data_IF_797955516566
#
_entry.id   IF_797955516566
#
_cell.length_a   1.000
_cell.length_b   1.000
_cell.length_c   1.000
_cell.angle_alpha   90.00
_cell.angle_beta   90.00
_cell.angle_gamma   90.00
#
_symmetry.space_group_name_H-M   'P 1'
#
loop_
_entity.id
_entity.type
_entity.pdbx_description
1 polymer ?
#
# COMPACT_ATOMS: atom_id res chain seq x y z
N UNK A 1 3.22 16.74 -15.17
CA UNK A 1 3.46 15.32 -14.66
C UNK A 1 4.05 14.46 -14.92
N UNK A 2 5.49 14.26 -14.08
CA UNK A 2 6.33 13.54 -14.00
C UNK A 2 6.49 12.06 -12.93
N UNK A 3 6.09 11.50 -13.47
CA UNK A 3 6.26 9.98 -12.43
C UNK A 3 4.92 8.63 -11.92
N UNK A 4 3.79 9.21 -12.84
CA UNK A 4 2.51 8.19 -13.48
C UNK A 4 2.85 7.38 -14.56
N UNK A 5 4.21 7.49 -15.17
CA UNK A 5 4.32 6.63 -16.30
C UNK A 5 5.01 5.25 -15.58
N UNK A 6 5.07 4.11 -15.06
CA UNK A 6 5.51 3.21 -14.41
C UNK A 6 6.11 2.65 -15.46
N UNK A 7 7.35 1.93 -15.51
CA UNK A 7 7.72 1.47 -17.04
C UNK A 7 7.19 0.42 -17.36
N UNK A 8 6.55 0.23 -18.45
CA UNK A 8 5.75 -0.76 -19.00
C UNK A 8 6.72 -1.73 -19.30
N UNK A 9 6.66 -2.83 -18.86
CA UNK A 9 7.49 -4.64 -19.59
C UNK A 9 6.30 -4.55 -20.73
N UNK A 10 6.96 -4.67 -21.83
CA UNK A 10 5.76 -5.35 -22.99
C UNK A 10 6.64 -7.14 -23.32
N UNK A 11 5.88 -8.19 -22.95
CA UNK A 11 5.60 -9.06 -24.07
C UNK A 11 5.51 -10.40 -23.01
N UNK A 12 3.96 -10.32 -23.00
CA UNK A 12 3.21 -11.76 -22.26
C UNK A 12 2.01 -11.25 -22.11
N UNK A 13 0.85 -11.64 -22.57
CA UNK A 13 -0.53 -11.10 -22.06
C UNK A 13 -0.46 -11.20 -20.47
N UNK A 14 -0.38 -10.23 -19.96
CA UNK A 14 -0.77 -9.96 -18.34
C UNK A 14 -1.26 -11.08 -17.59
N UNK A 15 -0.63 -11.67 -16.99
CA UNK A 15 -1.40 -12.82 -15.58
C UNK A 15 -2.32 -11.65 -15.01
N UNK A 16 -1.98 -10.93 -14.75
CA UNK A 16 -2.62 -10.53 -13.56
C UNK A 16 -2.81 -8.61 -14.17
N UNK A 17 -3.60 -8.44 -13.63
CA UNK A 17 -4.12 -6.57 -13.73
C UNK A 17 -4.47 -6.05 -12.53
N UNK A 18 -3.74 -5.21 -11.89
CA UNK A 18 -3.82 -4.41 -10.45
C UNK A 18 -4.13 -3.20 -10.90
N UNK A 19 -5.28 -2.39 -10.86
CA UNK A 19 -6.19 -1.05 -10.94
C UNK A 19 -6.08 -0.56 -9.47
N UNK A 20 -5.16 0.68 -10.27
CA UNK A 20 -5.10 1.73 -9.17
C UNK A 20 -5.68 3.03 -9.45
N UNK A 21 -6.64 3.21 -8.54
CA UNK A 21 -7.89 4.77 -8.31
C UNK A 21 -6.43 5.64 -8.62
N UNK A 22 -6.84 6.97 -9.79
CA UNK A 22 -6.00 7.79 -9.87
C UNK A 22 -6.88 9.15 -9.08
N UNK A 23 -6.12 8.86 -7.89
CA UNK A 23 -7.16 10.55 -7.01
C UNK A 23 -6.40 11.88 -7.40
N UNK A 24 -7.05 12.83 -7.65
CA UNK A 24 -6.60 13.95 -7.92
C UNK A 24 -5.83 14.47 -7.10
N UNK A 25 -5.27 14.07 -5.68
CA UNK A 25 -4.47 14.04 -4.95
C UNK A 25 -3.54 13.10 -4.29
N UNK A 26 -3.59 12.29 -5.22
CA UNK A 26 -2.68 11.11 -4.94
C UNK A 26 -1.11 11.41 -4.00
N UNK A 27 -0.88 10.01 -3.11
CA UNK A 27 0.22 10.61 -2.75
C UNK A 27 0.88 9.12 -2.42
N UNK A 28 2.55 8.97 -2.42
CA UNK A 28 3.23 7.60 -2.34
C UNK A 28 2.62 6.64 -3.50
N UNK A 29 2.76 7.13 -4.86
CA UNK A 29 2.21 6.73 -5.84
C UNK A 29 3.53 5.27 -5.94
N UNK A 30 4.68 5.44 -5.61
CA UNK A 30 5.63 4.61 -5.29
C UNK A 30 5.60 3.40 -4.72
N UNK A 31 4.31 3.18 -4.33
CA UNK A 31 4.33 1.75 -3.27
C UNK A 31 3.72 1.11 -4.23
N UNK A 32 3.56 1.36 -5.55
CA UNK A 32 2.66 0.23 -6.79
C UNK A 32 4.03 -0.04 -7.56
N UNK A 33 5.25 0.58 -7.11
CA UNK A 33 6.40 0.92 -8.18
C UNK A 33 6.72 -1.50 -8.07
N UNK A 34 7.03 -1.80 -6.48
CA UNK A 34 6.90 -3.25 -6.31
C UNK A 34 6.52 -4.19 -7.16
N UNK A 35 4.98 -4.29 -7.59
CA UNK A 35 4.02 -4.93 -8.43
C UNK A 35 4.86 -5.01 -9.83
N UNK A 36 4.48 -3.23 -10.25
CA UNK A 36 4.69 -3.34 -11.57
C UNK A 36 6.26 -4.03 -12.22
N UNK A 37 7.25 -4.25 -11.11
CA UNK A 37 8.42 -4.57 -11.63
C UNK A 37 8.12 -6.38 -11.42
N UNK A 38 7.06 -7.10 -11.11
CA UNK A 38 6.46 -8.38 -11.13
C UNK A 38 6.38 -8.86 -12.37
N UNK A 39 6.53 -10.16 -12.75
CA UNK A 39 6.96 -10.61 -14.00
C UNK A 39 5.10 -11.15 -14.42
N UNK A 40 4.53 -10.38 -15.44
CA UNK A 40 3.31 -10.85 -15.86
C UNK A 40 1.81 -9.98 -15.25
N UNK A 41 2.53 -8.89 -14.66
CA UNK A 41 1.76 -8.26 -13.10
C UNK A 41 1.51 -6.75 -14.19
N UNK A 42 0.32 -6.61 -14.70
CA UNK A 42 0.17 -5.29 -15.48
C UNK A 42 -0.28 -3.93 -13.96
N UNK A 43 0.18 -2.98 -14.05
CA UNK A 43 0.12 -2.26 -12.89
C UNK A 43 -0.86 -0.67 -13.71
N UNK A 44 -1.93 -0.51 -13.44
CA UNK A 44 -2.32 1.06 -14.16
C UNK A 44 -2.94 1.70 -13.40
N UNK A 45 -2.80 3.33 -13.51
CA UNK A 45 -3.28 4.05 -12.80
C UNK A 45 -4.61 4.15 -13.54
N UNK A 46 -5.73 4.23 -12.89
CA UNK A 46 -7.13 5.04 -13.86
C UNK A 46 -8.32 6.25 -12.67
N UNK A 47 -8.22 6.96 -14.51
CA UNK A 47 -9.01 7.99 -13.64
C UNK A 47 -10.44 8.12 -13.99
N UNK A 48 -10.98 7.06 -14.93
CA UNK A 48 -12.00 6.63 -15.14
C UNK A 48 -12.53 5.58 -14.50
N UNK A 49 -13.66 5.41 -13.92
CA UNK A 49 -14.35 4.26 -12.89
C UNK A 49 -14.82 3.38 -14.15
N UNK A 50 -15.03 3.41 -15.52
CA UNK A 50 -14.99 2.38 -16.71
C UNK A 50 -14.10 1.64 -17.16
N UNK A 51 -13.08 2.37 -16.44
CA UNK A 51 -11.54 1.03 -16.44
C UNK A 51 -11.25 0.28 -15.67
N UNK A 52 -11.87 0.29 -14.53
CA UNK A 52 -11.91 -0.52 -13.65
C UNK A 52 -12.29 -1.93 -13.60
N UNK A 53 -13.05 -2.03 -13.90
CA UNK A 53 -14.08 -3.18 -14.81
C UNK A 53 -12.87 -4.25 -15.39
N UNK A 54 -13.04 -5.85 -14.93
CA UNK A 54 -11.82 -6.92 -15.37
C UNK A 54 -10.45 -6.76 -14.52
N UNK A 55 -10.58 -5.71 -13.57
CA UNK A 55 -9.33 -5.84 -12.89
C UNK A 55 -9.04 -7.27 -11.57
N UNK A 56 -7.85 -7.75 -11.98
CA UNK A 56 -7.76 -8.74 -10.79
C UNK A 56 -7.76 -8.37 -9.28
N UNK A 57 -7.45 -6.88 -9.09
CA UNK A 57 -7.34 -6.09 -7.56
C UNK A 57 -7.89 -4.42 -8.22
N UNK A 58 -8.01 -4.12 -6.86
CA UNK A 58 -8.54 -2.46 -6.98
C UNK A 58 -7.56 -2.19 -6.18
N UNK A 59 -7.01 -1.00 -5.93
CA UNK A 59 -6.43 -0.56 -4.76
C UNK A 59 -6.85 1.30 -4.65
N UNK A 60 -7.13 1.33 -3.76
CA UNK A 60 -7.96 2.59 -3.23
C UNK A 60 -6.21 3.54 -2.66
N UNK A 61 -5.34 4.20 -3.48
CA UNK A 61 -4.31 4.93 -2.65
C UNK A 61 -4.12 6.23 -1.48
N UNK A 62 -3.58 6.24 -1.18
CA UNK A 62 -3.97 7.23 -0.24
C UNK A 62 -4.06 8.83 -0.68
N UNK A 63 -5.06 9.28 -0.43
CA UNK A 63 -5.55 10.85 -0.64
C UNK A 63 -5.66 11.72 0.55
N UNK A 64 -5.58 13.29 0.13
CA UNK A 64 -5.75 13.89 1.01
C UNK A 64 -7.18 14.86 0.64
N UNK A 65 -7.94 14.17 0.59
CA UNK A 65 -9.73 14.68 0.29
C UNK A 65 -10.18 13.71 -0.39
N UNK A 66 -11.66 13.34 -0.15
CA UNK A 66 -12.29 11.80 0.20
C UNK A 66 -13.45 11.91 0.28
N UNK A 67 -14.33 12.64 -0.63
CA UNK A 67 -16.19 12.57 -0.58
C UNK A 67 -16.68 12.37 -1.71
N UNK A 68 -16.13 13.08 -2.45
CA UNK A 68 -16.83 12.96 -3.89
C UNK A 68 -16.14 12.53 -5.82
N UNK A 69 -15.59 11.84 -5.83
CA UNK A 69 -14.55 11.06 -6.74
C UNK A 69 -14.87 9.69 -6.82
N UNK A 70 -15.70 8.94 -6.19
CA UNK A 70 -15.91 7.72 -6.28
C UNK A 70 -16.65 6.83 -6.94
N UNK A 71 -17.05 6.49 -8.10
CA UNK A 71 -18.36 5.58 -8.41
C UNK A 71 -17.44 4.60 -7.98
N UNK A 72 -18.24 3.52 -6.75
CA UNK A 72 -17.42 2.26 -6.11
C UNK A 72 -17.33 1.20 -6.99
N UNK A 73 -16.23 0.58 -6.67
CA UNK A 73 -15.89 -0.56 -7.50
C UNK A 73 -16.59 -1.75 -7.63
N UNK A 74 -16.97 -1.90 -8.37
CA UNK A 74 -18.45 -3.48 -8.79
C UNK A 74 -17.79 -4.62 -7.93
N UNK A 75 -18.97 -5.15 -7.12
CA UNK A 75 -19.06 -6.33 -6.41
C UNK A 75 -18.13 -7.61 -6.10
N UNK A 76 -17.38 -7.71 -6.80
CA UNK A 76 -16.69 -8.97 -7.29
C UNK A 76 -15.10 -9.04 -7.41
N UNK A 77 -14.41 -7.67 -7.13
CA UNK A 77 -12.76 -7.70 -7.11
C UNK A 77 -12.32 -7.19 -5.64
N UNK A 78 -11.20 -7.92 -5.30
CA UNK A 78 -10.55 -7.99 -3.83
C UNK A 78 -10.07 -6.45 -4.39
N UNK A 79 -10.09 -5.60 -3.29
CA UNK A 79 -10.15 -4.12 -2.90
C UNK A 79 -8.91 -3.97 -1.67
N UNK A 80 -7.98 -3.59 -2.15
CA UNK A 80 -6.88 -2.58 -1.09
C UNK A 80 -7.02 -1.21 -0.84
N UNK A 81 -7.29 -0.82 0.09
CA UNK A 81 -7.65 0.59 0.46
C UNK A 81 -5.85 0.90 1.54
N UNK A 82 -5.04 1.21 0.96
CA UNK A 82 -3.78 2.16 1.85
C UNK A 82 -4.40 3.92 2.10
N UNK A 83 -3.82 3.58 3.83
CA UNK A 83 -4.42 5.25 4.47
C UNK A 83 -5.26 5.92 4.20
N UNK A 84 -5.36 6.85 3.42
CA UNK A 84 -6.32 7.49 2.82
C UNK A 84 -7.76 6.43 2.10
N UNK A 85 -6.80 5.87 1.31
CA UNK A 85 -7.86 4.56 0.85
C UNK A 85 -8.45 3.66 1.90
N UNK A 86 -7.48 3.19 2.71
CA UNK A 86 -8.34 2.57 4.06
C UNK A 86 -9.75 3.37 4.55
N UNK A 87 -9.13 4.88 4.96
CA UNK A 87 -10.47 5.31 5.57
C UNK A 87 -11.69 5.56 4.81
N UNK A 88 -11.23 5.47 3.22
CA UNK A 88 -12.66 5.17 2.59
C UNK A 88 -13.50 4.01 2.31
N UNK A 89 -12.56 3.14 2.85
CA UNK A 89 -13.87 1.78 2.72
C UNK A 89 -14.86 1.91 4.11
N UNK A 90 -14.15 2.67 4.88
CA UNK A 90 -15.13 2.98 6.58
C UNK A 90 -16.08 3.85 5.85
N UNK A 91 -17.31 3.23 6.87
CA UNK A 91 -18.73 3.57 7.26
C UNK A 91 -18.65 5.09 7.30
N UNK A 92 -18.06 6.04 7.71
CA UNK A 92 -17.98 7.76 7.94
C UNK A 92 -15.80 7.78 8.44
N UNK A 93 -16.24 9.38 7.70
CA UNK A 93 -14.74 9.81 7.81
C UNK A 93 -15.24 11.23 8.99
N UNK A 94 -15.15 11.21 10.26
CA UNK A 94 -15.24 12.43 11.03
C UNK A 94 -14.04 13.19 11.24
N UNK A 95 -14.49 14.60 10.57
CA UNK A 95 -13.34 16.08 11.02
C UNK A 95 -14.43 16.79 11.91
N UNK A 96 -14.45 16.83 12.86
CA UNK A 96 -14.65 17.55 13.92
C UNK A 96 -14.00 18.97 14.21
N UNK A 97 -12.81 18.91 13.56
CA UNK A 97 -12.14 20.38 13.94
C UNK A 97 -11.89 20.88 12.24
N UNK A 98 -12.14 20.19 11.30
CA UNK A 98 -12.20 20.48 9.71
C UNK A 98 -10.77 20.91 9.36
N UNK A 99 -10.10 20.12 9.69
CA UNK A 99 -8.84 19.88 9.43
C UNK A 99 -8.46 19.47 7.36
N UNK A 100 -8.92 18.46 7.13
CA UNK A 100 -9.01 17.71 5.71
C UNK A 100 -10.03 18.34 5.02
N UNK A 101 -10.93 18.38 5.56
CA UNK A 101 -12.59 18.24 4.57
C UNK A 101 -13.19 19.49 5.36
N UNK A 102 -13.91 20.68 5.06
CA UNK A 102 -15.07 21.70 4.87
C UNK A 102 -16.13 20.72 5.78
N UNK A 103 -16.60 19.69 5.55
CA UNK A 103 -17.76 19.08 6.18
C UNK A 103 -16.81 18.37 7.56
N UNK A 104 -18.05 18.68 8.67
CA UNK A 104 -17.22 18.14 9.96
C UNK A 104 -17.86 16.41 9.62
N UNK A 105 -18.13 16.08 8.90
CA UNK A 105 -18.32 14.38 8.43
C UNK A 105 -18.76 13.85 7.17
N UNK A 106 -18.41 13.14 7.28
CA UNK A 106 -18.47 12.78 5.25
C UNK A 106 -18.95 11.05 5.54
N UNK A 107 -20.09 10.73 4.90
CA UNK A 107 -20.10 9.19 4.71
C UNK A 107 -19.01 8.45 3.69
N UNK A 108 -18.52 7.49 4.19
CA UNK A 108 -17.48 6.44 3.39
C UNK A 108 -18.21 5.32 2.17
N UNK A 109 -17.56 4.62 1.47
CA UNK A 109 -18.15 3.56 0.77
C UNK A 109 -18.74 2.74 1.43
N UNK A 110 -18.24 2.38 3.16
CA UNK A 110 -19.33 1.04 3.53
C UNK A 110 -18.99 -0.07 3.54
N UNK A 111 -17.90 -0.07 2.96
CA UNK A 111 -17.23 -1.78 2.78
C UNK A 111 -16.43 -2.24 3.86
N UNK A 112 -16.13 -1.27 4.94
CA UNK A 112 -15.47 -1.89 5.83
C UNK A 112 -16.46 -1.87 7.42
N UNK A 113 -16.59 -2.21 8.54
CA UNK A 113 -17.20 -1.58 9.62
C UNK A 113 -16.45 -0.83 10.50
N UNK A 114 -15.37 0.22 9.63
CA UNK A 114 -14.81 1.07 10.49
C UNK A 114 -15.28 2.64 10.55
N UNK A 115 -14.96 3.55 11.26
CA UNK A 115 -14.82 4.88 11.31
C UNK A 115 -13.66 5.53 11.64
N UNK A 116 -13.33 6.90 10.65
CA UNK A 116 -11.99 7.36 10.83
C UNK A 116 -11.97 8.63 11.50
N UNK A 117 -11.59 9.02 12.61
CA UNK A 117 -11.49 10.35 13.19
C UNK A 117 -10.36 11.14 12.73
N UNK A 118 -10.91 12.62 12.10
CA UNK A 118 -8.94 12.78 11.82
C UNK A 118 -9.01 13.82 12.94
N UNK A 119 -7.64 13.47 13.65
CA UNK A 119 -6.17 14.33 14.39
C UNK A 119 -6.34 15.45 14.06
N UNK A 120 -5.63 16.25 15.17
CA UNK A 120 -4.29 17.03 15.04
C UNK A 120 -3.13 16.69 15.05
N UNK A 121 -3.18 15.41 15.52
CA UNK A 121 -1.74 15.38 15.69
C UNK A 121 -1.19 14.25 14.70
N UNK A 122 0.07 14.57 13.69
CA UNK A 122 0.50 13.80 12.55
C UNK A 122 1.44 12.27 13.10
N UNK A 123 0.80 11.27 13.30
CA UNK A 123 1.59 9.85 13.06
C UNK A 123 2.30 10.19 11.72
N UNK A 124 3.70 9.95 11.82
CA UNK A 124 4.92 9.48 11.34
C UNK A 124 5.83 8.74 12.26
N UNK A 125 6.28 7.23 11.32
CA UNK A 125 6.68 5.84 11.87
C UNK A 125 7.35 5.18 11.04
N UNK A 126 8.55 4.54 11.59
CA UNK A 126 8.89 3.75 10.43
C UNK A 126 8.31 2.14 11.43
N UNK A 127 7.77 1.68 10.70
CA UNK A 127 6.84 0.38 11.35
C UNK A 127 7.56 -1.07 10.62
N UNK A 128 7.50 -1.82 11.72
CA UNK A 128 7.68 -3.19 11.88
C UNK A 128 6.58 -4.39 12.32
N UNK A 129 6.24 -4.72 11.13
CA UNK A 129 4.37 -5.39 11.68
C UNK A 129 4.92 -6.92 11.02
N UNK A 130 4.33 -7.91 11.81
CA UNK A 130 3.83 -9.17 11.62
C UNK A 130 2.28 -9.46 10.78
N UNK A 131 2.61 -10.27 9.69
CA UNK A 131 1.07 -10.49 9.18
C UNK A 131 0.35 -11.41 9.66
N UNK A 132 -0.80 -10.88 10.15
CA UNK A 132 -1.80 -11.62 10.69
C UNK A 132 -3.28 -12.69 9.90
N UNK A 133 -3.27 -11.49 8.66
CA UNK A 133 -4.62 -12.11 7.95
C UNK A 133 -5.00 -13.21 8.05
N UNK A 134 -6.09 -13.83 8.42
CA UNK A 134 -6.51 -15.01 8.06
C UNK A 134 -7.17 -15.58 7.09
N UNK A 135 -7.39 -14.74 6.04
CA UNK A 135 -7.87 -15.20 4.48
C UNK A 135 -7.39 -13.71 3.83
N UNK A 136 -7.63 -14.26 2.29
CA UNK A 136 -7.63 -13.14 1.67
C UNK A 136 -6.28 -12.69 1.00
N UNK A 137 -5.50 -11.85 0.53
CA UNK A 137 -4.94 -12.07 -0.42
C UNK A 137 -3.29 -11.92 0.10
N UNK A 138 -3.38 -11.44 1.65
CA UNK A 138 -1.88 -11.91 2.42
C UNK A 138 -2.00 -13.55 3.63
N UNK A 139 -3.27 -14.28 3.43
CA UNK A 139 -3.11 -15.51 4.18
C UNK A 139 -2.57 -16.24 4.14
N UNK A 140 -1.82 -16.49 2.85
CA UNK A 140 -0.54 -16.95 2.76
C UNK A 140 1.23 -16.49 3.55
N UNK A 141 0.95 -15.20 3.68
CA UNK A 141 1.90 -14.49 4.14
C UNK A 141 1.86 -14.80 5.98
N UNK A 142 0.93 -15.38 6.32
CA UNK A 142 0.70 -14.80 7.90
C UNK A 142 1.47 -15.65 8.69
N UNK A 143 2.41 -15.13 9.70
CA UNK A 143 3.03 -15.00 10.68
C UNK A 143 4.56 -14.22 10.32
N UNK A 144 4.79 -13.86 8.56
CA UNK A 144 5.90 -13.27 8.19
C UNK A 144 6.07 -11.90 8.69
N UNK A 145 7.17 -11.05 8.95
CA UNK A 145 7.67 -10.04 9.10
C UNK A 145 7.57 -9.26 7.37
N UNK A 146 7.17 -8.02 8.14
CA UNK A 146 7.44 -6.97 6.93
C UNK A 146 8.12 -5.40 7.81
N UNK A 147 8.54 -5.00 7.19
CA UNK A 147 8.59 -3.35 6.98
C UNK A 147 7.96 -2.89 6.16
N UNK A 148 7.71 -1.63 7.30
CA UNK A 148 6.26 -0.54 6.90
C UNK A 148 6.81 1.08 6.88
N UNK A 149 6.00 1.61 6.46
CA UNK A 149 5.46 3.11 7.59
C UNK A 149 4.38 4.05 7.47
N UNK A 150 4.17 4.62 8.73
CA UNK A 150 2.82 5.05 9.16
C UNK A 150 3.08 6.39 8.34
N UNK A 151 2.22 7.25 7.92
CA UNK A 151 2.37 8.43 7.76
C UNK A 151 0.11 9.14 7.61
N UNK A 152 -0.28 9.62 8.55
CA UNK A 152 -1.73 9.49 8.74
C UNK A 152 -2.00 10.45 9.98
N UNK A 153 -3.20 10.92 10.24
CA UNK A 153 -3.70 11.90 11.07
C UNK A 153 -5.08 11.53 10.91
N UNK A 154 -5.60 10.29 10.35
CA UNK A 154 -7.02 9.61 11.39
C UNK A 154 -6.38 8.69 11.72
N UNK A 155 -7.36 8.78 13.02
CA UNK A 155 -7.22 7.24 13.70
C UNK A 155 -8.70 6.54 13.50
N UNK A 156 -8.70 5.49 13.38
CA UNK A 156 -9.58 4.26 12.68
C UNK A 156 -9.95 3.29 14.05
N UNK A 157 -10.98 3.48 13.95
CA UNK A 157 -11.87 2.64 15.22
C UNK A 157 -12.66 1.18 14.05
N UNK A 158 -12.47 0.09 14.28
CA UNK A 158 -12.55 -0.97 13.68
C UNK A 158 -13.58 -2.18 14.38
N UNK A 159 -14.36 -2.51 14.02
CA UNK A 159 -15.57 -3.12 14.64
C UNK A 159 -15.89 -4.58 14.02
N UNK A 160 -15.87 -5.98 14.76
CA UNK A 160 -16.53 -6.91 14.17
C UNK A 160 -15.36 -7.41 13.50
N UNK A 161 -14.32 -7.07 13.35
CA UNK A 161 -13.74 -7.54 11.92
C UNK A 161 -12.10 -7.69 12.45
N UNK A 162 -11.75 -8.87 11.37
CA UNK A 162 -9.97 -9.13 11.72
C UNK A 162 -9.31 -7.65 11.27
N UNK A 163 -8.18 -7.55 12.27
CA UNK A 163 -6.88 -6.92 12.34
C UNK A 163 -5.88 -7.20 11.34
N UNK A 164 -5.17 -7.18 9.81
CA UNK A 164 -4.37 -8.13 9.14
C UNK A 164 -2.97 -8.14 9.38
N UNK A 165 -2.95 -6.92 10.17
CA UNK A 165 -1.43 -6.59 10.52
C UNK A 165 -1.26 -5.92 12.05
N UNK A 166 -0.06 -6.89 12.99
CA UNK A 166 0.08 -6.61 14.30
C UNK A 166 1.96 -5.82 14.20
N UNK A 167 1.95 -4.73 14.99
CA UNK A 167 2.69 -3.56 14.99
C UNK A 167 3.58 -3.91 15.71
N UNK A 168 5.06 -4.32 16.06
CA UNK A 168 6.13 -5.01 16.52
C UNK A 168 6.40 -3.88 17.15
N UNK A 169 7.11 -3.21 15.95
CA UNK A 169 7.72 -1.47 16.59
C UNK A 169 7.34 -0.51 15.94
N UNK A 170 7.49 1.02 16.42
CA UNK A 170 7.36 1.92 15.78
C UNK A 170 8.72 2.87 15.97
N UNK A 171 9.82 3.49 14.97
CA UNK A 171 10.89 4.14 15.30
C UNK A 171 12.05 3.41 16.05
N UNK A 172 11.99 2.00 16.12
CA UNK A 172 12.92 1.11 16.70
C UNK A 172 12.68 1.26 18.18
N UNK A 173 11.58 1.91 18.94
CA UNK A 173 10.67 1.27 20.35
C UNK A 173 9.89 -0.02 19.62
N UNK A 174 9.85 -0.50 20.83
CA UNK A 174 8.67 -2.16 20.67
C UNK A 174 7.00 -1.02 20.59
N UNK A 175 6.21 -1.90 20.03
CA UNK A 175 4.81 -1.66 19.82
C UNK A 175 4.10 -2.98 20.01
N UNK A 176 3.43 -2.60 20.72
CA UNK A 176 1.68 -4.19 20.76
C UNK A 176 0.77 -3.28 19.98
N UNK A 177 0.54 -2.93 18.91
CA UNK A 177 -0.88 -2.64 18.24
C UNK A 177 -1.71 -3.29 16.92
N UNK A 178 -2.28 -3.29 16.37
CA UNK A 178 -2.81 -4.09 15.53
C UNK A 178 -3.56 -2.92 14.11
N UNK A 179 -2.95 -2.92 13.03
CA UNK A 179 -3.68 -1.87 12.26
C UNK A 179 -4.57 -2.69 11.11
N UNK A 180 -5.09 -2.16 10.53
CA UNK A 180 -6.16 -2.32 9.36
C UNK A 180 -7.37 -3.05 9.47
N UNK A 181 -7.91 -3.64 8.92
CA UNK A 181 -9.13 -3.80 8.59
C UNK A 181 -9.28 -4.81 7.80
N UNK A 182 -9.96 -6.35 7.70
CA UNK A 182 -9.79 -7.30 6.87
C UNK A 182 -11.42 -7.79 6.84
N UNK A 183 -12.67 -7.58 5.73
CA UNK A 183 -13.99 -8.17 5.95
C UNK A 183 -14.03 -9.67 5.94
N UNK A 184 -14.69 -10.42 6.56
CA UNK A 184 -14.90 -11.64 6.77
C UNK A 184 -14.72 -12.78 5.35
N UNK A 185 -14.66 -12.24 4.05
CA UNK A 185 -14.74 -13.14 2.86
C UNK A 185 -13.40 -12.80 2.64
N UNK A 186 -11.99 -12.11 2.85
CA UNK A 186 -10.80 -11.65 2.72
C UNK A 186 -11.13 -10.52 1.48
N UNK A 187 -11.96 -10.36 0.86
CA UNK A 187 -12.29 -9.10 -0.88
C UNK A 187 -11.71 -8.01 -0.27
N UNK A 188 -12.12 -7.47 0.98
CA UNK A 188 -11.94 -6.10 1.28
C UNK A 188 -10.88 -5.84 2.95
N UNK A 189 -9.47 -5.15 2.11
CA UNK A 189 -9.28 -4.77 2.85
C UNK A 189 -8.38 -3.77 3.15
N UNK A 190 -8.15 -3.09 4.57
CA UNK A 190 -7.58 -1.45 4.70
C UNK A 190 -6.72 -1.35 5.44
N UNK A 191 -6.03 -0.57 5.12
CA UNK A 191 -4.35 -0.73 6.23
C UNK A 191 -4.06 1.06 6.41
N UNK A 192 -3.69 1.46 7.43
CA UNK A 192 -2.27 2.48 7.34
C UNK A 192 -0.95 2.04 6.71
N UNK A 193 -0.18 1.06 6.92
CA UNK A 193 0.75 0.55 6.03
C UNK A 193 1.48 0.83 4.93
N UNK A 194 2.30 1.85 4.42
CA UNK A 194 2.94 2.09 3.36
C UNK A 194 3.91 1.21 3.27
N UNK A 195 4.59 0.81 2.06
CA UNK A 195 5.58 0.19 1.42
C UNK A 195 5.01 -1.44 1.51
N UNK A 196 3.54 -1.89 1.82
CA UNK A 196 3.44 -3.16 1.93
C UNK A 196 4.06 -4.27 0.90
N UNK A 197 3.76 -3.83 -0.53
CA UNK A 197 4.26 -4.12 -1.61
C UNK A 197 6.19 -4.21 -2.03
N UNK A 198 6.74 -3.74 -1.01
CA UNK A 198 7.73 -4.09 -0.82
C UNK A 198 8.63 -4.55 -0.39
N UNK A 199 8.02 -5.57 0.64
CA UNK A 199 7.87 -6.63 1.25
C UNK A 199 7.88 -8.24 0.44
N UNK A 200 8.86 -8.87 -0.02
CA UNK A 200 8.46 -9.92 -0.88
C UNK A 200 7.45 -10.88 -0.68
N UNK A 201 7.78 -11.45 0.80
CA UNK A 201 6.33 -12.34 1.60
C UNK A 201 5.18 -11.76 1.04
N UNK A 202 4.69 -10.30 0.77
CA UNK A 202 3.39 -10.16 0.53
C UNK A 202 3.02 -10.23 -0.54
N UNK A 203 3.81 -9.85 -1.70
CA UNK A 203 3.95 -9.89 -2.94
C UNK A 203 3.33 -10.66 -3.40
N UNK A 204 4.56 -12.28 -2.70
CA UNK A 204 4.13 -13.32 -3.36
C UNK A 204 2.59 -14.06 -3.05
N UNK A 205 2.73 -13.41 -1.96
CA UNK A 205 0.67 -14.11 -1.50
C UNK A 205 -0.26 -13.33 -1.81
N UNK A 206 -0.34 -12.23 -2.29
CA UNK A 206 -1.01 -11.27 -2.75
C UNK A 206 -1.00 -12.41 -4.25
N UNK A 207 -0.01 -12.00 -5.05
CA UNK A 207 -0.10 -12.72 -6.28
C UNK A 207 -0.22 -14.00 -6.72
N UNK A 208 -0.25 -14.78 -5.95
CA UNK A 208 -0.33 -15.87 -5.49
C UNK A 208 -2.17 -16.31 -5.57
N UNK A 209 -2.78 -14.88 -4.53
CA UNK A 209 -3.89 -15.41 -4.28
C UNK A 209 -4.93 -15.08 -5.33
N UNK A 210 -4.35 -13.81 -6.21
CA UNK A 210 -4.98 -13.57 -7.38
C UNK A 210 -5.04 -14.28 -8.33
N UNK A 211 -3.96 -14.45 -8.60
CA UNK A 211 -3.56 -15.87 -9.69
C UNK A 211 -4.76 -17.43 -9.48
N UNK A 212 -4.64 -17.37 -8.19
CA UNK A 212 -5.54 -18.79 -7.51
C UNK A 212 -7.07 -18.41 -8.18
N UNK A 213 -7.62 -17.21 -7.91
CA UNK A 213 -8.64 -16.61 -8.14
C UNK A 213 -9.52 -16.39 -9.19
N UNK A 214 -8.05 -15.97 -10.52
CA UNK A 214 -7.92 -16.62 -12.05
C UNK A 214 -8.04 -17.79 -12.76
N UNK A 215 -7.78 -18.57 -11.60
CA UNK A 215 -7.47 -20.04 -12.56
C UNK A 215 -6.22 -19.43 -13.27
N UNK A 216 -5.87 -18.89 -12.98
CA UNK A 216 -3.86 -18.96 -14.07
C UNK A 216 -3.07 -19.57 -12.90
N UNK A 217 -2.04 -19.90 -13.54
CA UNK A 217 -1.12 -20.48 -12.73
C UNK A 217 -0.12 -19.28 -12.48
N UNK A 218 0.73 -19.70 -10.98
CA UNK A 218 1.18 -18.24 -10.33
C UNK A 218 2.94 -18.45 -10.99
N UNK A 219 3.48 -17.59 -10.87
CA UNK A 219 4.57 -17.51 -11.20
C UNK A 219 5.70 -17.31 -10.39
N UNK A 220 6.37 -18.29 -10.46
CA UNK A 220 7.37 -19.14 -9.36
C UNK A 220 8.24 -17.77 -9.09
N UNK A 221 8.70 -16.75 -9.71
CA UNK A 221 9.28 -15.49 -9.51
C UNK A 221 8.40 -14.47 -8.35
N UNK A 222 7.72 -14.57 -8.47
CA UNK A 222 6.74 -13.54 -7.48
C UNK A 222 7.51 -13.47 -6.27
N UNK A 223 7.60 -12.49 -5.87
CA UNK A 223 7.98 -12.03 -4.30
C UNK A 223 9.40 -12.27 -4.48
N UNK A 224 10.33 -12.00 -5.54
CA UNK A 224 11.50 -12.46 -5.58
C UNK A 224 12.68 -11.49 -5.00
N UNK A 225 13.47 -11.32 -4.17
CA UNK A 225 14.33 -10.40 -3.66
C UNK A 225 15.20 -9.72 -5.17
N UNK A 226 14.38 -8.05 -5.12
CA UNK A 226 14.80 -7.86 -6.28
C UNK A 226 16.51 -7.35 -5.75
N UNK A 227 17.22 -7.62 -7.13
CA UNK A 227 18.72 -7.26 -6.58
C UNK A 227 18.97 -5.66 -6.27
N UNK A 228 18.63 -5.09 -5.45
CA UNK A 228 19.18 -3.71 -4.88
C UNK A 228 19.90 -2.61 -5.83
N UNK A 229 18.71 -2.05 -6.76
CA UNK A 229 19.02 -1.33 -7.90
C UNK A 229 19.18 0.12 -7.34
N UNK A 230 19.16 0.70 -5.72
CA UNK A 230 20.11 1.04 -5.08
C UNK A 230 21.16 0.96 -4.70
N UNK A 231 21.61 -0.51 -4.33
CA UNK A 231 23.21 -0.82 -4.26
C UNK A 231 23.69 -0.84 -5.18
N UNK A 232 23.28 -1.02 -6.56
CA UNK A 232 24.36 -1.21 -7.76
C UNK A 232 24.03 0.46 -8.41
N UNK A 233 23.13 1.61 -7.92
CA UNK A 233 23.45 2.79 -8.20
C UNK A 233 24.55 3.53 -7.11
N UNK A 234 24.63 2.51 -6.16
CA UNK A 234 24.93 3.27 -4.59
C UNK A 234 26.72 2.81 -4.93
N UNK A 235 26.76 2.04 -5.08
CA UNK A 235 28.09 1.29 -6.20
C UNK A 235 28.52 2.07 -7.43
N UNK A 236 28.04 2.56 -8.15
CA UNK A 236 28.02 3.31 -9.19
C UNK A 236 28.59 5.07 -8.59
N UNK A 237 27.85 5.62 -7.72
CA UNK A 237 28.15 6.71 -7.03
C UNK A 237 29.50 6.53 -6.32
N UNK A 238 29.65 5.39 -5.89
CA UNK A 238 30.76 5.35 -5.01
C UNK A 238 32.11 4.89 -5.98
N UNK A 239 31.70 4.13 -6.90
CA UNK A 239 33.15 4.21 -7.88
C UNK A 239 33.03 5.49 -8.76
N UNK A 240 32.26 6.41 -9.16
CA UNK A 240 32.40 7.40 -9.77
C UNK A 240 32.34 8.93 -9.40
N UNK A 241 32.45 8.79 -7.76
CA UNK A 241 32.91 10.04 -7.03
C UNK A 241 33.39 9.42 -5.40
N UNK A 242 34.94 10.18 -5.35
CA UNK A 242 35.52 10.42 -3.91
C UNK A 242 34.42 10.51 -2.73
N UNK A 243 33.35 9.97 -2.18
CA UNK A 243 32.62 9.79 -1.09
C UNK A 243 33.10 10.22 0.11
N UNK A 244 34.60 10.16 0.34
CA UNK A 244 35.78 10.42 1.10
C UNK A 244 36.07 12.20 1.10
N UNK A 245 36.70 12.20 -0.07
CA UNK A 245 36.54 13.30 -0.13
C UNK A 245 35.36 15.02 0.03
N UNK A 246 34.43 14.29 -0.43
CA UNK A 246 33.26 15.25 -0.17
C UNK A 246 32.35 15.03 1.37
N UNK A 247 33.07 13.84 2.07
CA UNK A 247 32.88 13.68 3.43
C UNK A 247 33.29 14.79 4.61
N UNK A 248 35.26 14.87 3.78
CA UNK A 248 35.66 15.55 4.52
C UNK A 248 35.17 17.00 4.16
N UNK A 249 35.28 16.79 3.60
CA UNK A 249 34.78 18.65 3.01
C UNK A 249 33.20 19.60 4.27
N UNK A 250 32.30 18.23 4.08
CA UNK A 250 31.11 18.84 4.47
C UNK A 250 31.37 18.15 6.26
N UNK A 251 32.48 17.65 7.27
CA UNK A 251 32.66 17.59 8.33
C UNK A 251 32.29 16.39 9.01
N UNK A 252 31.64 15.28 7.57
CA UNK A 252 31.40 14.19 8.24
C UNK A 252 32.83 13.35 7.77
N UNK A 253 32.76 11.96 9.33
CA UNK A 253 33.66 10.99 9.02
C UNK A 253 32.96 10.12 8.87
N UNK A 254 33.50 9.54 7.27
CA UNK A 254 33.16 8.61 6.83
C UNK A 254 34.03 7.35 7.47
N UNK A 255 32.82 6.27 8.07
CA UNK A 255 33.43 5.07 8.69
C UNK A 255 33.98 3.94 7.70
N UNK A 256 34.65 3.37 7.64
CA UNK A 256 35.22 2.35 6.85
C UNK A 256 34.27 1.54 6.30
#
# INVERSE_FOLDING_TARGET
SLGLDLPATPAAPAALDVAVVRLPRIANFDDFEPLAREPGVRVRFVGDPRELEGADLLVLPGTKSTAADLGVPGAGEPVIGICGGYQMLGEALLDPRRVESAEPAVAGLGLLPVVTTFGSEKTTARVRARALAPVGPFAAARGAELEAYEIHMGQTDVRDVARPFAITARSAAPADDLDGALDPRGAVLGTYLHGLFANDALRRALLGHLAARKGARPDPRWGRPAPAAWDRLADAVRAAVDVRAIGRLVGLRVVA
#
